data_IF_296960012415
#
_entry.id   IF_296960012415
#
_cell.length_a   1.000
_cell.length_b   1.000
_cell.length_c   1.000
_cell.angle_alpha   90.00
_cell.angle_beta   90.00
_cell.angle_gamma   90.00
#
_symmetry.space_group_name_H-M   'P 1'
#
loop_
_entity.id
_entity.type
_entity.pdbx_description
1 polymer ?
#
# COMPACT_ATOMS: atom_id res chain seq x y z
N UNK A 1 -5.30 -13.43 -13.73
CA UNK A 1 -3.73 -13.25 -13.30
C UNK A 1 -4.09 -11.95 -11.94
N UNK A 2 -4.01 -13.19 -10.31
CA UNK A 2 -4.84 -12.12 -9.57
C UNK A 2 -3.59 -10.72 -8.81
N UNK A 3 -4.85 -9.76 -8.58
CA UNK A 3 -3.85 -8.44 -7.93
C UNK A 3 -2.76 -9.00 -6.89
N UNK A 4 -1.82 -8.61 -6.54
CA UNK A 4 -0.87 -8.99 -6.00
C UNK A 4 -1.28 -8.70 -4.19
N UNK A 5 -0.61 -8.81 -3.06
CA UNK A 5 -0.67 -7.73 -2.08
C UNK A 5 0.39 -8.00 -1.20
N UNK A 6 1.29 -6.89 -0.49
CA UNK A 6 2.42 -6.70 -0.63
C UNK A 6 2.53 -5.60 0.90
N UNK A 7 3.69 -5.46 1.64
CA UNK A 7 3.48 -4.73 2.82
C UNK A 7 4.33 -3.53 2.50
N UNK A 8 4.91 -2.47 2.85
CA UNK A 8 5.87 -1.56 3.20
C UNK A 8 7.63 -2.30 2.89
N UNK A 9 7.84 -3.36 3.52
CA UNK A 9 8.68 -4.01 3.39
C UNK A 9 9.38 -4.94 2.39
N UNK A 10 8.16 -5.46 1.61
CA UNK A 10 8.05 -6.06 0.06
C UNK A 10 7.82 -5.86 -0.52
N UNK A 11 7.70 -4.81 -0.96
CA UNK A 11 7.24 -3.80 -1.86
C UNK A 11 8.12 -3.91 -3.15
N UNK A 12 9.22 -3.30 -2.61
CA UNK A 12 10.50 -2.74 -3.75
C UNK A 12 11.22 -4.60 -4.24
N UNK A 13 10.96 -5.76 -3.58
CA UNK A 13 11.25 -7.07 -4.02
C UNK A 13 10.09 -7.76 -5.21
N UNK A 14 9.19 -6.77 -5.56
CA UNK A 14 8.28 -7.12 -6.68
C UNK A 14 8.94 -7.18 -7.85
N UNK A 15 9.25 -7.71 -8.48
CA UNK A 15 9.55 -7.60 -9.95
C UNK A 15 8.71 -7.21 -11.16
N UNK A 16 7.37 -7.61 -11.36
CA UNK A 16 6.18 -6.91 -12.49
C UNK A 16 5.18 -7.25 -11.58
N UNK A 17 4.15 -6.19 -12.60
CA UNK A 17 2.71 -6.49 -12.14
C UNK A 17 2.32 -5.65 -10.97
N UNK A 18 1.49 -5.43 -10.79
CA UNK A 18 0.96 -4.81 -9.89
C UNK A 18 0.23 -4.94 -8.20
N UNK A 19 0.35 -4.40 -7.44
CA UNK A 19 0.14 -4.87 -6.31
C UNK A 19 -0.45 -3.73 -5.51
N UNK A 20 -1.05 -4.10 -4.06
CA UNK A 20 -1.99 -3.21 -3.39
C UNK A 20 -1.12 -3.18 -1.97
N UNK A 21 -0.51 -1.88 -1.23
CA UNK A 21 -0.36 -1.81 0.11
C UNK A 21 -0.78 -1.64 0.52
N UNK A 22 -1.65 -1.70 2.28
CA UNK A 22 -2.43 -0.97 2.66
C UNK A 22 -1.38 -0.37 4.19
N UNK A 23 -1.47 1.06 4.13
CA UNK A 23 -0.13 1.92 5.01
C UNK A 23 -1.42 2.91 5.70
N UNK A 24 -0.45 3.96 6.19
CA UNK A 24 -0.75 5.43 6.60
C UNK A 24 0.29 6.14 5.69
N UNK A 25 -0.34 7.04 5.05
CA UNK A 25 0.14 8.39 4.77
C UNK A 25 0.86 9.31 5.64
N UNK A 26 2.30 9.06 5.51
CA UNK A 26 2.68 9.66 6.74
C UNK A 26 3.17 11.25 6.42
N UNK A 27 3.72 11.68 4.83
CA UNK A 27 3.79 12.72 4.38
C UNK A 27 3.26 12.72 2.91
N UNK A 28 3.28 13.85 2.40
CA UNK A 28 2.48 14.52 0.99
C UNK A 28 4.10 15.08 0.45
N UNK A 29 5.25 15.32 0.77
CA UNK A 29 6.09 15.69 0.34
C UNK A 29 7.68 15.81 1.36
N UNK A 30 8.69 14.47 0.84
CA UNK A 30 8.56 13.73 -0.35
C UNK A 30 7.09 12.37 0.20
N UNK A 31 6.22 11.92 -0.64
CA UNK A 31 5.35 11.23 -0.46
C UNK A 31 6.00 9.77 0.37
N UNK A 32 5.56 9.51 1.68
CA UNK A 32 5.83 8.33 2.33
C UNK A 32 4.71 7.55 3.30
N UNK A 33 4.88 6.56 3.02
CA UNK A 33 3.64 5.48 3.46
C UNK A 33 4.45 4.36 4.73
N UNK A 34 3.95 4.26 5.53
CA UNK A 34 3.99 3.04 6.78
C UNK A 34 3.48 2.16 7.21
N UNK A 35 3.69 0.97 7.05
CA UNK A 35 2.85 0.52 7.88
C UNK A 35 3.52 -0.56 9.00
N UNK A 36 2.86 -1.76 9.18
CA UNK A 36 3.56 -2.49 10.73
C UNK A 36 4.70 -2.97 10.35
N UNK A 37 5.27 -2.82 8.88
CA UNK A 37 6.65 -4.17 8.46
C UNK A 37 7.54 -2.77 8.26
N UNK A 38 7.30 -1.39 7.94
CA UNK A 38 7.98 -0.88 7.67
C UNK A 38 7.90 1.27 7.29
N UNK A 39 8.86 1.96 6.52
CA UNK A 39 8.28 3.19 6.20
C UNK A 39 8.91 2.82 4.52
N UNK A 40 8.40 3.30 3.46
CA UNK A 40 8.42 3.46 2.27
C UNK A 40 8.14 5.24 1.94
N UNK A 41 9.33 5.62 1.94
CA UNK A 41 9.72 7.21 0.64
C UNK A 41 9.44 6.86 -0.88
N UNK A 42 8.25 7.36 -1.48
CA UNK A 42 7.64 6.98 -2.87
C UNK A 42 8.72 8.23 -3.70
N UNK A 43 9.18 7.63 -4.60
CA UNK A 43 9.96 8.34 -5.50
C UNK A 43 9.80 9.55 -6.26
N UNK A 44 8.39 9.06 -6.53
CA UNK A 44 7.30 9.89 -7.45
C UNK A 44 6.36 10.64 -6.41
N UNK A 45 5.75 11.73 -6.93
CA UNK A 45 4.82 12.26 -6.56
C UNK A 45 3.52 11.43 -6.66
N UNK A 46 2.38 11.67 -5.68
CA UNK A 46 1.35 11.04 -5.43
C UNK A 46 0.33 11.20 -6.47
N UNK A 47 -0.31 10.51 -7.41
CA UNK A 47 -1.07 10.80 -7.97
C UNK A 47 -2.47 12.02 -7.83
N UNK A 48 -2.95 12.72 -8.74
CA UNK A 48 -2.96 14.44 -8.90
C UNK A 48 -4.34 14.42 -8.34
N UNK A 49 -5.25 12.97 -8.59
CA UNK A 49 -6.79 12.75 -8.09
C UNK A 49 -7.15 12.07 -6.28
N UNK A 50 -5.47 12.76 -5.84
CA UNK A 50 -5.63 11.82 -4.45
C UNK A 50 -6.50 12.56 -3.18
N UNK A 51 -7.35 12.24 -3.47
CA UNK A 51 -7.78 12.47 -1.60
C UNK A 51 -7.60 11.86 0.23
N UNK A 52 -6.57 11.98 -0.03
CA UNK A 52 -5.74 11.47 1.05
C UNK A 52 -5.02 12.43 1.98
N UNK A 53 -5.52 12.66 3.74
CA UNK A 53 -4.92 13.84 4.12
C UNK A 53 -3.69 12.61 4.94
N UNK A 54 -2.34 13.41 5.36
CA UNK A 54 -1.62 12.63 6.46
C UNK A 54 -1.89 12.30 7.15
N UNK A 55 -1.75 11.03 8.18
CA UNK A 55 -2.70 10.11 9.14
C UNK A 55 -3.67 9.65 8.46
N UNK A 56 -3.76 9.72 7.41
CA UNK A 56 -5.11 9.01 6.61
C UNK A 56 -4.78 7.49 6.04
N UNK A 57 -5.29 5.93 7.14
CA UNK A 57 -5.22 5.11 6.06
C UNK A 57 -5.76 4.71 4.87
N UNK A 58 -4.62 4.18 3.93
CA UNK A 58 -5.30 4.40 2.57
C UNK A 58 -4.58 2.95 1.93
N UNK A 59 -5.11 2.39 0.58
CA UNK A 59 -5.03 1.35 -0.06
C UNK A 59 -3.80 2.01 -1.45
N UNK A 60 -2.83 1.78 -1.33
CA UNK A 60 -1.45 2.53 -2.27
C UNK A 60 -1.43 1.26 -3.40
N UNK A 61 -2.47 1.59 -4.80
CA UNK A 61 -1.98 0.65 -5.77
C UNK A 61 -0.78 0.50 -6.15
N UNK A 62 0.45 -0.14 -6.49
CA UNK A 62 1.31 0.44 -7.28
C UNK A 62 1.22 -1.08 -8.64
N UNK A 63 2.28 -0.24 -9.88
CA UNK A 63 2.87 -0.79 -11.01
C UNK A 63 4.30 -0.93 -10.31
N UNK A 64 4.82 -2.20 -10.58
CA UNK A 64 6.16 -3.08 -9.99
C UNK A 64 6.66 -3.14 -11.14
N UNK A 65 6.31 -3.58 -12.36
CA UNK A 65 7.36 -3.32 -13.80
C UNK A 65 8.00 -1.99 -14.07
N UNK A 66 7.80 -1.20 -13.36
CA UNK A 66 9.36 -0.02 -13.09
C UNK A 66 9.79 0.30 -11.95
N UNK A 67 10.70 0.19 -11.90
CA UNK A 67 11.55 0.46 -10.65
C UNK A 67 12.15 1.64 -10.66
N UNK A 68 11.64 2.38 -9.25
CA UNK A 68 10.84 1.89 -8.18
C UNK A 68 9.86 2.16 -8.70
N UNK A 69 8.93 1.52 -7.89
CA UNK A 69 7.24 1.03 -8.17
C UNK A 69 6.57 2.40 -8.35
N UNK A 70 5.78 2.60 -9.15
CA UNK A 70 4.85 3.72 -9.21
C UNK A 70 3.57 3.72 -8.75
N UNK A 71 3.38 4.57 -7.73
CA UNK A 71 1.82 5.02 -7.40
C UNK A 71 1.01 4.90 -8.40
N UNK A 72 0.25 4.10 -8.88
CA UNK A 72 -0.90 4.13 -10.00
C UNK A 72 -2.44 4.81 -9.09
N UNK A 73 -2.61 5.03 -8.10
CA UNK A 73 -3.70 5.41 -6.88
C UNK A 73 -3.88 4.95 -5.74
N UNK A 74 -4.30 6.12 -5.57
CA UNK A 74 -4.39 6.36 -3.73
C UNK A 74 -6.25 6.04 -3.43
N UNK A 75 -6.32 5.06 -2.18
CA UNK A 75 -7.95 5.06 -2.19
C UNK A 75 -7.77 5.39 -0.50
N UNK A 76 -8.21 6.55 -0.45
CA UNK A 76 -8.52 6.79 1.30
C UNK A 76 -9.43 5.80 2.25
N UNK A 77 -9.28 4.82 3.31
CA UNK A 77 -10.40 4.40 4.13
C UNK A 77 -11.17 4.83 5.38
N UNK A 78 -12.44 5.10 4.78
CA UNK A 78 -12.99 5.77 5.61
C UNK A 78 -12.27 5.73 7.25
N UNK A 79 -12.93 6.36 8.03
CA UNK A 79 -12.34 5.91 9.52
C UNK A 79 -13.37 4.92 10.02
N UNK A 80 -14.58 4.42 9.87
CA UNK A 80 -15.48 3.42 10.21
C UNK A 80 -14.65 2.15 9.75
N UNK A 81 -14.10 2.26 8.85
CA UNK A 81 -14.05 0.94 8.12
C UNK A 81 -12.09 0.12 8.16
N UNK A 82 -11.76 0.96 8.72
CA UNK A 82 -10.00 0.79 9.31
C UNK A 82 -9.80 -0.43 9.63
N UNK A 83 -10.61 -0.83 11.02
CA UNK A 83 -10.92 -2.15 11.53
C UNK A 83 -11.23 -3.02 10.78
N UNK A 84 -12.11 -3.10 9.63
CA UNK A 84 -12.79 -3.96 9.34
C UNK A 84 -11.37 -4.03 8.10
N UNK A 85 -10.90 -3.22 7.16
CA UNK A 85 -9.31 -3.69 6.54
C UNK A 85 -8.80 -3.63 7.39
N UNK A 86 -8.13 -3.71 8.54
CA UNK A 86 -6.91 -4.45 9.23
C UNK A 86 -6.91 -5.97 9.20
N UNK A 87 -9.02 -6.38 9.66
CA UNK A 87 -8.58 -7.32 9.58
C UNK A 87 -8.88 -8.42 8.57
N UNK A 88 -9.39 -7.51 7.28
CA UNK A 88 -9.50 -8.40 5.84
C UNK A 88 -7.98 -8.98 5.43
N UNK A 89 -6.66 -7.84 6.08
CA UNK A 89 -5.53 -7.79 5.75
C UNK A 89 -4.97 -9.27 6.92
N UNK A 90 -5.23 -9.17 8.06
CA UNK A 90 -4.69 -10.20 8.81
C UNK A 90 -5.21 -11.18 8.64
N UNK A 91 -6.13 -11.21 7.85
CA UNK A 91 -6.88 -12.66 7.32
C UNK A 91 -6.49 -12.87 6.17
N UNK A 92 -6.24 -12.80 5.43
CA UNK A 92 -5.06 -12.59 3.72
C UNK A 92 -3.88 -12.78 4.42
N UNK A 93 -2.92 -12.50 5.15
CA UNK A 93 -1.66 -12.63 5.92
C UNK A 93 -1.92 -14.74 6.27
N UNK A 94 -2.62 -14.88 7.05
CA UNK A 94 -3.35 -16.05 7.90
C UNK A 94 -3.36 -16.87 6.59
N UNK A 95 -4.14 -16.72 5.43
CA UNK A 95 -4.37 -17.51 5.02
C UNK A 95 -3.39 -18.34 3.85
N UNK A 96 -2.60 -17.02 3.50
CA UNK A 96 -0.64 -16.99 2.59
C UNK A 96 0.01 -18.08 3.22
N UNK A 97 0.00 -17.76 4.52
CA UNK A 97 0.84 -18.43 5.84
C UNK A 97 0.70 -19.50 6.02
N UNK A 98 -1.08 -20.35 6.07
CA UNK A 98 -1.36 -21.40 6.19
C UNK A 98 -1.37 -22.53 4.59
N UNK A 99 -0.96 -21.87 3.48
CA UNK A 99 -0.52 -22.30 2.25
C UNK A 99 0.75 -22.48 1.61
N UNK A 100 1.54 -22.33 2.42
CA UNK A 100 3.08 -22.41 2.37
C UNK A 100 3.28 -23.72 3.05
#
# INVERSE_FOLDING_TARGET
MGLAKDDCSSLLDRKAGQTVVCAVLISTNPPTIKDNTGSYCLSSALPSDVIAEEGDSCLFLFECSVQPPRCLRVTAIPHELVPVMKYQLAKFREFHQKSS
#
